data_IF_085538949386
#
_entry.id   IF_085538949386
#
_cell.length_a   1.000
_cell.length_b   1.000
_cell.length_c   1.000
_cell.angle_alpha   90.00
_cell.angle_beta   90.00
_cell.angle_gamma   90.00
#
_symmetry.space_group_name_H-M   'P 1'
#
loop_
_entity.id
_entity.type
_entity.pdbx_description
1 polymer ?
#
# COMPACT_ATOMS: atom_id res chain seq x y z
N UNK A 1 21.91 -11.93 7.48
CA UNK A 1 20.62 -11.54 7.09
C UNK A 1 19.93 -11.37 8.36
N UNK A 2 19.22 -10.46 8.46
CA UNK A 2 18.13 -10.03 9.72
C UNK A 2 16.92 -10.81 9.68
N UNK A 3 16.40 -11.29 10.87
CA UNK A 3 15.01 -12.00 10.61
C UNK A 3 13.89 -11.42 10.30
N UNK A 4 13.39 -11.71 9.56
CA UNK A 4 11.66 -10.80 9.27
C UNK A 4 11.07 -10.01 10.17
N UNK A 5 10.14 -9.42 9.87
CA UNK A 5 9.63 -8.65 10.68
C UNK A 5 8.24 -9.59 10.65
N UNK A 6 7.39 -9.83 11.66
CA UNK A 6 6.78 -10.68 11.94
C UNK A 6 5.19 -10.22 11.84
N UNK A 7 4.36 -9.65 10.46
CA UNK A 7 2.98 -8.80 11.37
C UNK A 7 1.95 -9.48 12.23
N UNK A 8 1.20 -8.65 12.52
CA UNK A 8 0.60 -8.92 13.48
C UNK A 8 -0.61 -9.70 13.43
N UNK A 9 -1.13 -9.74 12.22
CA UNK A 9 -1.78 -10.51 11.53
C UNK A 9 -1.50 -11.99 11.04
N UNK A 10 -0.27 -12.02 11.21
CA UNK A 10 0.27 -13.39 11.31
C UNK A 10 0.38 -13.75 12.32
N UNK A 11 0.36 -13.39 13.41
CA UNK A 11 -0.04 -14.01 15.04
C UNK A 11 -1.61 -14.38 15.32
N UNK A 12 -2.27 -14.09 14.80
CA UNK A 12 -3.43 -14.24 14.96
C UNK A 12 -4.32 -15.50 15.11
N UNK A 13 -4.94 -16.13 15.72
CA UNK A 13 -5.44 -17.33 16.73
C UNK A 13 -6.31 -17.74 14.84
N UNK A 14 -7.09 -17.00 14.46
CA UNK A 14 -7.69 -17.03 13.41
C UNK A 14 -7.04 -15.95 12.09
N UNK A 15 -6.52 -16.52 11.50
CA UNK A 15 -6.08 -15.55 10.31
C UNK A 15 -6.75 -15.62 9.06
N UNK A 16 -7.74 -15.83 8.90
CA UNK A 16 -9.35 -15.41 7.84
C UNK A 16 -10.24 -14.72 8.43
N UNK A 17 -10.21 -13.61 8.21
CA UNK A 17 -10.89 -12.31 8.52
C UNK A 17 -12.64 -13.12 7.67
N UNK A 18 -13.80 -12.62 8.85
CA UNK A 18 -14.96 -12.79 7.86
C UNK A 18 -14.89 -12.58 6.34
N UNK A 19 -15.67 -13.71 5.91
CA UNK A 19 -15.90 -13.94 4.46
C UNK A 19 -15.31 -14.17 3.38
N UNK A 20 -14.03 -14.30 4.13
CA UNK A 20 -12.56 -14.80 3.41
C UNK A 20 -12.34 -15.94 2.84
N UNK A 21 -12.42 -16.77 1.86
CA UNK A 21 -11.43 -17.40 1.31
C UNK A 21 -10.17 -17.76 1.36
N UNK A 22 -9.05 -18.81 1.55
CA UNK A 22 -8.12 -19.07 1.77
C UNK A 22 -7.50 -19.21 0.07
N UNK A 23 -6.85 -18.83 -0.34
CA UNK A 23 -5.91 -18.63 -1.78
C UNK A 23 -4.38 -18.72 -1.65
N UNK A 24 -3.89 -20.17 -2.44
CA UNK A 24 -2.65 -20.67 -2.80
C UNK A 24 -2.57 -19.78 -3.75
N UNK A 25 -2.93 -19.40 -4.95
CA UNK A 25 -2.89 -18.29 -6.21
C UNK A 25 -2.08 -17.17 -5.61
N UNK A 26 -1.41 -16.55 -6.29
CA UNK A 26 -1.37 -14.95 -6.09
C UNK A 26 -1.83 -14.30 -7.57
N UNK A 27 -2.92 -14.27 -7.14
CA UNK A 27 -4.08 -13.48 -7.86
C UNK A 27 -3.48 -12.47 -8.65
N UNK A 28 -4.15 -11.67 -9.82
CA UNK A 28 -3.69 -10.38 -10.57
C UNK A 28 -4.80 -9.98 -10.02
N UNK A 29 -5.06 -8.32 -9.36
CA UNK A 29 -6.03 -7.24 -9.61
C UNK A 29 -5.39 -6.14 -10.25
N UNK A 30 -5.70 -5.55 -11.07
CA UNK A 30 -5.86 -4.05 -11.16
C UNK A 30 -6.65 -3.07 -11.72
N UNK A 31 -7.25 -2.01 -11.80
CA UNK A 31 -8.25 -1.12 -11.95
C UNK A 31 -7.34 -0.59 -13.38
N UNK A 32 -6.64 -0.48 -13.72
CA UNK A 32 -6.01 0.31 -15.57
C UNK A 32 -4.96 -0.52 -16.05
N UNK A 33 -4.21 -0.27 -16.48
CA UNK A 33 -3.32 -0.98 -17.56
C UNK A 33 -2.16 -1.31 -16.70
N UNK A 34 -1.07 -2.38 -16.98
CA UNK A 34 0.14 -2.32 -16.55
C UNK A 34 1.23 -0.81 -17.19
N UNK A 35 1.36 -0.35 -16.18
CA UNK A 35 2.23 0.96 -16.62
C UNK A 35 3.42 0.46 -17.00
N UNK A 36 4.23 0.97 -18.04
CA UNK A 36 5.70 0.87 -18.79
C UNK A 36 6.36 1.12 -17.69
N UNK A 37 7.95 0.39 -17.17
CA UNK A 37 8.87 1.13 -16.21
C UNK A 37 10.36 1.76 -16.79
N UNK A 38 10.28 2.61 -16.82
CA UNK A 38 11.70 3.33 -16.73
C UNK A 38 12.63 4.09 -16.03
N UNK A 39 13.29 3.21 -15.69
CA UNK A 39 14.74 3.85 -14.48
C UNK A 39 15.04 5.09 -14.55
N UNK A 40 15.33 5.60 -15.69
CA UNK A 40 15.68 6.91 -15.75
C UNK A 40 15.03 8.48 -15.65
N UNK A 41 13.67 7.64 -15.66
CA UNK A 41 12.28 8.79 -15.72
C UNK A 41 11.62 8.60 -14.37
N UNK A 42 11.84 7.31 -13.51
CA UNK A 42 11.61 7.28 -11.82
C UNK A 42 11.94 8.16 -11.03
N UNK A 43 10.80 8.47 -10.27
CA UNK A 43 11.53 9.28 -9.20
C UNK A 43 9.67 9.08 -8.10
N UNK A 44 10.50 8.71 -6.97
CA UNK A 44 9.77 8.37 -5.93
C UNK A 44 9.65 10.03 -5.05
N UNK A 45 8.63 10.42 -4.87
CA UNK A 45 8.06 11.88 -4.11
C UNK A 45 7.13 11.81 -2.46
N UNK A 46 8.10 12.61 -1.42
CA UNK A 46 7.17 12.95 -0.23
C UNK A 46 6.89 14.39 -0.45
N UNK A 47 5.37 14.47 -0.21
CA UNK A 47 5.36 15.79 -0.31
C UNK A 47 4.03 16.36 0.22
N UNK A 48 3.30 17.26 0.27
CA UNK A 48 2.42 17.80 1.71
C UNK A 48 2.65 18.55 2.51
N UNK A 49 2.29 17.79 3.71
CA UNK A 49 2.64 17.99 5.35
C UNK A 49 3.92 17.54 5.72
N UNK A 50 5.07 18.51 5.13
CA UNK A 50 6.71 18.07 5.22
C UNK A 50 7.39 19.58 5.31
N UNK A 51 8.07 20.09 6.02
CA UNK A 51 8.92 20.95 6.14
C UNK A 51 10.21 20.88 4.97
N UNK A 52 10.03 20.42 4.09
CA UNK A 52 10.80 20.11 2.78
C UNK A 52 10.22 19.13 1.70
N UNK A 53 9.92 18.88 0.53
CA UNK A 53 9.78 17.77 0.35
C UNK A 53 10.84 17.00 -0.38
N UNK A 54 10.81 15.55 -0.36
CA UNK A 54 11.93 15.10 -0.67
C UNK A 54 11.86 14.05 -2.13
N UNK A 55 12.82 14.46 -2.66
CA UNK A 55 12.77 13.34 -4.31
C UNK A 55 13.75 12.34 -4.28
N UNK A 56 13.77 11.46 -4.60
CA UNK A 56 15.07 10.20 -5.42
C UNK A 56 14.84 9.74 -6.54
N UNK A 57 15.87 8.96 -7.13
CA UNK A 57 15.86 7.83 -8.40
C UNK A 57 15.66 6.93 -7.65
N UNK A 58 15.56 6.22 -8.70
CA UNK A 58 15.18 4.23 -8.88
C UNK A 58 16.49 4.10 -7.91
N UNK A 59 17.80 4.46 -7.81
CA UNK A 59 18.86 3.68 -7.57
C UNK A 59 19.05 4.50 -6.29
N UNK A 60 18.67 5.79 -5.74
CA UNK A 60 18.80 6.19 -4.39
C UNK A 60 17.94 5.81 -3.79
N UNK A 61 16.48 5.42 -4.10
CA UNK A 61 15.75 4.28 -3.30
C UNK A 61 16.11 3.22 -3.06
N UNK A 62 16.61 2.40 -4.36
CA UNK A 62 16.78 1.13 -4.03
C UNK A 62 18.58 1.44 -3.26
N UNK A 63 18.90 1.62 -3.06
CA UNK A 63 20.05 2.01 -2.08
C UNK A 63 19.91 2.06 -0.48
N UNK A 64 18.49 2.57 0.05
CA UNK A 64 17.93 2.84 1.32
C UNK A 64 18.07 1.61 2.62
N UNK A 65 18.18 1.46 3.39
CA UNK A 65 17.64 0.08 3.92
C UNK A 65 16.78 -0.88 4.03
N UNK A 66 17.09 -1.85 3.48
CA UNK A 66 15.99 -2.85 3.35
C UNK A 66 15.80 -3.72 4.48
N UNK A 67 14.21 -4.02 4.14
CA UNK A 67 13.64 -5.09 5.69
C UNK A 67 12.82 -6.00 4.98
N UNK A 68 12.84 -7.07 5.28
CA UNK A 68 12.21 -8.58 4.92
C UNK A 68 10.63 -8.47 5.96
N UNK A 69 9.24 -8.09 5.38
CA UNK A 69 8.46 -8.48 6.46
C UNK A 69 7.02 -9.44 6.37
N UNK A 70 7.03 -10.34 6.97
CA UNK A 70 6.02 -12.14 6.78
C UNK A 70 4.92 -11.17 7.47
N UNK A 71 3.96 -11.50 6.15
CA UNK A 71 2.43 -10.80 6.17
C UNK A 71 1.35 -11.73 5.70
N UNK A 72 0.44 -11.25 6.51
CA UNK A 72 -0.98 -11.82 5.43
C UNK A 72 -1.82 -10.85 4.62
N UNK A 73 -2.54 -11.02 2.98
CA UNK A 73 -2.77 -10.12 2.49
C UNK A 73 -4.46 -10.34 2.62
N UNK A 74 -5.50 -9.59 2.35
CA UNK A 74 -6.81 -10.06 2.57
C UNK A 74 -7.38 -8.81 1.25
N UNK A 75 -7.92 -9.29 0.30
CA UNK A 75 -8.79 -8.77 -0.50
C UNK A 75 -10.08 -8.71 0.09
N UNK A 76 -10.98 -7.65 -0.81
CA UNK A 76 -12.11 -6.93 -0.92
C UNK A 76 -12.79 -8.05 -1.82
N UNK A 77 -12.38 -8.30 -2.44
CA UNK A 77 -12.90 -9.69 -3.37
C UNK A 77 -13.10 -10.80 -3.18
N UNK A 78 -12.89 -11.21 -1.35
CA UNK A 78 -13.24 -12.13 -0.65
C UNK A 78 -11.90 -13.03 -0.66
N UNK A 79 -10.53 -13.26 -0.65
CA UNK A 79 -9.81 -13.72 -0.76
C UNK A 79 -9.06 -13.35 0.00
N UNK A 80 -8.22 -14.53 0.81
CA UNK A 80 -6.45 -14.10 1.21
C UNK A 80 -5.61 -14.92 1.39
N UNK A 81 -4.48 -14.24 1.30
CA UNK A 81 -3.26 -15.02 0.84
C UNK A 81 -2.27 -14.77 1.95
N UNK A 82 -1.86 -16.00 3.13
CA UNK A 82 -1.40 -15.97 4.23
C UNK A 82 0.23 -15.95 3.92
N UNK A 83 1.25 -15.92 4.42
CA UNK A 83 2.54 -15.94 4.68
C UNK A 83 3.40 -15.40 3.57
N UNK A 84 2.83 -14.18 2.84
CA UNK A 84 3.56 -13.76 1.91
C UNK A 84 4.94 -13.13 2.62
N UNK A 85 6.28 -13.44 2.41
CA UNK A 85 7.31 -12.70 2.23
C UNK A 85 7.68 -11.58 1.44
N UNK A 86 7.81 -10.26 1.95
CA UNK A 86 8.01 -9.04 1.23
C UNK A 86 9.49 -8.68 1.45
N UNK A 87 9.89 -7.71 0.48
CA UNK A 87 11.16 -7.10 0.72
C UNK A 87 11.04 -5.82 0.19
N UNK A 88 11.72 -5.01 0.66
CA UNK A 88 11.67 -3.51 0.04
C UNK A 88 12.11 -2.39 1.58
N UNK A 89 12.22 -1.28 1.14
CA UNK A 89 12.11 -0.34 2.14
C UNK A 89 10.92 -0.28 3.04
N UNK A 90 10.76 -0.12 4.40
CA UNK A 90 10.38 1.07 5.39
C UNK A 90 9.31 2.14 5.00
N UNK A 91 8.26 2.37 5.14
CA UNK A 91 7.42 3.35 5.57
C UNK A 91 8.01 4.01 5.88
N UNK A 92 8.39 4.02 7.56
CA UNK A 92 9.34 4.87 8.30
C UNK A 92 10.75 5.44 7.86
N UNK A 93 11.63 4.28 6.81
CA UNK A 93 12.96 4.43 6.65
C UNK A 93 12.62 5.83 5.85
N UNK A 94 11.41 5.68 4.87
CA UNK A 94 11.30 6.78 3.61
C UNK A 94 10.70 8.21 4.43
N UNK A 95 10.30 8.02 5.44
CA UNK A 95 9.49 9.37 6.06
C UNK A 95 10.66 10.12 7.06
N UNK A 96 11.53 9.29 7.74
CA UNK A 96 13.02 9.73 8.06
C UNK A 96 13.67 10.74 6.90
N UNK A 97 12.99 10.32 5.91
CA UNK A 97 13.93 11.50 5.14
C UNK A 97 13.33 12.89 4.86
N UNK A 98 12.13 13.09 5.50
CA UNK A 98 11.94 14.52 6.00
C UNK A 98 11.54 15.06 7.16
N UNK A 99 10.84 16.22 7.29
CA UNK A 99 10.41 16.64 8.78
C UNK A 99 8.56 16.60 8.70
N UNK A 100 8.28 15.31 9.03
CA UNK A 100 6.74 15.57 8.84
C UNK A 100 6.32 16.76 9.83
N UNK A 101 5.42 17.75 9.23
CA UNK A 101 4.64 18.57 10.11
C UNK A 101 3.49 18.39 11.35
N UNK A 102 3.33 18.80 12.23
CA UNK A 102 2.75 17.78 13.53
C UNK A 102 1.12 18.31 12.80
N UNK A 103 0.80 18.70 12.23
CA UNK A 103 -0.96 18.55 11.45
C UNK A 103 -0.74 17.49 10.17
N UNK A 104 0.12 16.66 10.07
CA UNK A 104 -0.50 15.31 9.45
C UNK A 104 -1.00 14.64 10.22
N UNK A 105 -1.93 13.53 9.63
CA UNK A 105 -2.83 12.76 10.23
C UNK A 105 -3.07 11.39 8.59
N UNK A 106 -3.04 12.10 7.86
CA UNK A 106 -3.19 10.73 6.55
C UNK A 106 -2.08 10.98 5.77
N UNK A 107 -2.09 9.39 4.88
CA UNK A 107 -1.34 9.68 3.63
C UNK A 107 -2.29 9.59 2.30
N UNK A 108 -1.43 9.87 1.32
CA UNK A 108 -2.42 9.61 -0.51
C UNK A 108 -1.17 8.87 -0.47
N UNK A 109 -1.58 7.71 -1.32
CA UNK A 109 -0.67 6.89 -2.07
C UNK A 109 -0.48 7.36 -3.14
N UNK A 110 0.37 7.53 -4.00
CA UNK A 110 0.43 7.96 -5.67
C UNK A 110 0.89 7.40 -6.31
N UNK A 111 0.07 6.63 -7.88
CA UNK A 111 0.43 5.52 -8.46
C UNK A 111 1.29 6.18 -9.59
N UNK A 112 1.91 5.53 -10.47
CA UNK A 112 2.18 5.53 -11.60
C UNK A 112 0.90 6.15 -12.86
N UNK A 113 0.76 6.84 -13.04
CA UNK A 113 -0.72 7.35 -14.46
C UNK A 113 0.10 6.22 -15.35
N UNK A 114 -1.39 5.47 -16.00
CA UNK A 114 -1.45 4.20 -16.93
C UNK A 114 -0.98 4.77 -18.35
N UNK A 115 -1.32 5.96 -18.23
CA UNK A 115 -0.73 7.00 -19.56
C UNK A 115 -0.59 8.53 -19.32
N UNK A 116 0.41 8.77 -19.92
CA UNK A 116 0.59 10.62 -19.90
C UNK A 116 -0.38 11.58 -19.78
N UNK A 117 -0.41 12.18 -18.65
CA UNK A 117 -1.94 12.80 -18.81
C UNK A 117 -3.21 12.35 -18.54
N UNK A 118 -2.84 11.33 -17.85
CA UNK A 118 -4.06 10.79 -17.31
C UNK A 118 -4.10 10.68 -15.36
N UNK A 119 -4.81 10.60 -15.06
CA UNK A 119 -5.01 10.63 -13.42
C UNK A 119 -4.51 9.06 -13.10
N UNK A 120 -3.55 9.47 -12.07
CA UNK A 120 -3.05 8.01 -11.35
C UNK A 120 -3.88 7.46 -10.15
N UNK A 121 -3.77 6.05 -10.38
CA UNK A 121 -4.37 5.56 -8.79
C UNK A 121 -3.84 5.74 -7.98
N UNK A 122 -4.93 6.29 -6.85
CA UNK A 122 -4.59 6.93 -5.26
C UNK A 122 -5.15 6.22 -4.31
N UNK A 123 -4.77 6.00 -3.32
CA UNK A 123 -5.43 5.53 -2.02
C UNK A 123 -4.88 5.99 -0.91
N UNK A 124 -5.92 6.45 -0.27
CA UNK A 124 -5.65 7.21 1.09
C UNK A 124 -5.52 6.37 2.10
N UNK A 125 -5.33 6.59 3.47
CA UNK A 125 -4.40 5.89 5.27
C UNK A 125 -4.68 6.84 5.80
N UNK A 126 -4.88 6.77 7.55
CA UNK A 126 -4.49 6.81 8.27
C UNK A 126 -3.09 6.74 8.43
N UNK A 127 -2.07 8.53 8.90
CA UNK A 127 -0.83 7.80 8.57
C UNK A 127 -0.30 6.95 10.14
N UNK A 128 -1.44 6.83 11.03
CA UNK A 128 -1.00 5.76 12.34
C UNK A 128 -0.90 4.33 11.48
N UNK A 129 -1.77 4.20 10.30
CA UNK A 129 -1.59 2.64 9.82
C UNK A 129 -0.97 2.61 9.00
N UNK A 130 -0.21 3.43 8.01
CA UNK A 130 1.18 3.94 7.75
C UNK A 130 2.36 4.21 7.93
N UNK A 131 2.17 3.60 9.55
CA UNK A 131 3.33 4.04 10.08
C UNK A 131 3.48 2.40 10.78
N UNK A 132 2.92 1.33 10.31
CA UNK A 132 2.80 0.12 11.22
C UNK A 132 4.26 -0.31 10.69
N UNK A 133 5.31 -1.15 11.59
CA UNK A 133 6.18 -1.85 11.32
C UNK A 133 6.67 -2.49 10.47
N UNK A 134 5.40 -3.25 10.15
CA UNK A 134 4.98 -4.28 9.54
C UNK A 134 4.87 -3.47 7.87
N UNK A 135 4.64 -2.46 7.67
CA UNK A 135 4.59 -1.39 6.48
C UNK A 135 5.77 -1.01 5.43
N UNK A 136 5.71 -1.49 4.34
CA UNK A 136 6.55 -0.95 3.61
C UNK A 136 6.49 -0.59 2.04
N UNK A 137 7.70 -0.18 1.17
CA UNK A 137 7.43 -0.25 -0.31
C UNK A 137 7.93 -1.26 -0.91
N UNK A 138 7.61 -2.58 -1.42
CA UNK A 138 8.28 -3.85 -2.06
C UNK A 138 8.95 -4.08 -3.46
N UNK A 139 9.53 -4.46 -3.74
CA UNK A 139 9.97 -5.09 -4.69
C UNK A 139 10.27 -6.08 -4.85
N UNK A 140 10.12 -7.17 -4.24
CA UNK A 140 10.19 -8.25 -3.67
C UNK A 140 8.98 -8.57 -3.06
N UNK A 141 8.80 -10.69 -3.70
CA UNK A 141 7.77 -11.20 -2.94
C UNK A 141 8.16 -12.11 -3.01
N UNK A 142 8.23 -13.13 -1.71
CA UNK A 142 8.57 -14.70 -2.10
C UNK A 142 10.11 -15.19 -2.53
N UNK A 143 11.17 -14.17 -2.11
CA UNK A 143 12.29 -13.98 -2.35
C UNK A 143 12.60 -13.66 -3.83
N UNK A 144 11.72 -13.37 -5.07
CA UNK A 144 11.43 -13.19 -6.17
C UNK A 144 11.52 -12.08 -6.34
N UNK A 145 12.02 -10.82 -7.26
CA UNK A 145 11.34 -9.78 -7.58
C UNK A 145 10.10 -9.44 -8.10
N UNK A 146 9.41 -8.51 -8.22
CA UNK A 146 7.63 -8.58 -8.56
C UNK A 146 7.99 -8.73 -10.35
N UNK A 147 6.76 -9.12 -10.49
CA UNK A 147 6.37 -9.09 -11.93
C UNK A 147 5.69 -8.01 -11.98
N UNK A 148 5.92 -7.31 -13.34
CA UNK A 148 4.94 -6.06 -13.61
C UNK A 148 3.66 -6.17 -13.65
N UNK A 149 2.58 -7.52 -13.18
CA UNK A 149 1.31 -7.57 -12.87
C UNK A 149 1.04 -7.28 -11.12
N UNK A 150 2.22 -7.78 -10.52
CA UNK A 150 2.22 -7.29 -9.02
C UNK A 150 2.65 -5.51 -8.28
N UNK A 151 3.10 -5.25 -9.38
CA UNK A 151 3.29 -3.99 -8.98
C UNK A 151 4.75 -3.54 -8.76
N UNK A 152 5.60 -4.10 -9.59
CA UNK A 152 7.17 -3.47 -10.03
C UNK A 152 6.80 -2.23 -11.02
N UNK A 153 7.86 -1.51 -10.74
CA UNK A 153 9.02 -1.62 -10.20
C UNK A 153 8.84 -1.72 -8.39
N UNK A 154 7.87 -1.73 -7.93
CA UNK A 154 7.68 -0.88 -6.34
C UNK A 154 6.16 -1.34 -6.33
N UNK A 155 5.56 -1.36 -4.95
CA UNK A 155 4.41 -1.35 -4.43
C UNK A 155 4.71 -1.38 -3.02
N UNK A 156 3.35 -0.40 -2.61
CA UNK A 156 3.27 -0.43 -1.11
C UNK A 156 2.64 -1.53 -0.87
N UNK A 157 2.42 -1.82 0.55
CA UNK A 157 2.13 -2.96 1.22
C UNK A 157 1.42 -2.62 2.92
N UNK A 158 0.49 -2.53 3.04
CA UNK A 158 -0.03 -2.33 4.19
C UNK A 158 -0.89 -3.64 4.87
N UNK A 159 -0.26 -4.59 5.51
CA UNK A 159 -0.78 -5.67 5.94
C UNK A 159 -2.39 -5.58 6.30
N UNK A 160 -2.71 -4.68 7.56
CA UNK A 160 -3.41 -4.62 8.53
C UNK A 160 -5.33 -3.84 7.51
N UNK A 161 -4.63 -3.63 6.23
CA UNK A 161 -5.39 -3.02 5.94
C UNK A 161 -6.23 -3.92 4.41
N UNK A 162 -6.94 -4.26 3.36
CA UNK A 162 -7.82 -4.57 2.73
C UNK A 162 -6.57 -4.53 1.63
N UNK A 163 -6.30 -5.26 0.37
CA UNK A 163 -5.24 -5.17 -1.05
C UNK A 163 -6.09 -3.92 -1.61
N UNK A 164 -6.80 -3.37 -1.78
CA UNK A 164 -6.38 -2.42 -2.21
C UNK A 164 -5.67 -0.90 -1.75
N UNK A 165 -5.90 -0.60 -0.25
CA UNK A 165 -4.82 0.09 0.34
C UNK A 165 -3.36 -0.54 -0.22
N UNK A 166 -3.07 -1.75 -0.31
CA UNK A 166 -1.38 -1.94 -0.89
C UNK A 166 -1.36 -1.11 -2.37
N UNK A 167 -1.27 -0.25 -2.50
CA UNK A 167 -1.52 0.14 -4.38
C UNK A 167 0.00 -0.15 -4.90
N UNK A 168 -0.01 -0.40 -5.91
CA UNK A 168 0.65 -1.23 -6.83
C UNK A 168 1.24 -0.09 -7.87
N UNK A 169 2.76 0.05 -8.28
CA UNK A 169 3.24 0.68 -9.24
C UNK A 169 3.67 2.19 -8.31
N UNK A 170 4.10 2.39 -7.44
CA UNK A 170 4.19 3.66 -6.47
C UNK A 170 5.24 4.71 -6.88
N UNK A 171 4.73 6.00 -7.27
CA UNK A 171 5.27 6.70 -7.22
C UNK A 171 5.78 8.11 -6.38
N UNK A 172 4.96 7.64 -5.24
CA UNK A 172 5.01 8.64 -3.43
C UNK A 172 3.90 8.56 -2.58
N UNK A 173 4.06 9.59 -2.01
CA UNK A 173 3.06 9.98 -0.98
C UNK A 173 3.29 11.26 -0.32
N UNK A 174 1.66 11.84 -0.31
CA UNK A 174 1.32 13.18 0.14
C UNK A 174 0.74 13.18 1.53
N UNK A 175 1.32 13.99 2.46
CA UNK A 175 1.08 13.81 3.68
C UNK A 175 -0.45 15.07 4.13
N UNK A 176 -1.31 14.76 4.68
CA UNK A 176 -2.43 15.46 4.24
C UNK A 176 -2.68 15.76 5.93
N UNK A 177 -3.39 16.86 6.67
CA UNK A 177 -4.13 16.76 7.78
C UNK A 177 -5.83 16.13 7.44
N UNK A 178 -6.41 16.55 6.50
CA UNK A 178 -7.37 15.88 6.63
C UNK A 178 -7.85 14.89 5.54
N UNK A 179 -8.65 13.46 6.00
CA UNK A 179 -8.59 12.65 5.12
C UNK A 179 -9.25 12.88 3.58
N UNK A 180 -9.23 12.43 2.26
CA UNK A 180 -9.66 12.69 1.31
C UNK A 180 -9.97 11.16 0.42
N UNK A 181 -10.90 10.35 0.06
CA UNK A 181 -10.69 9.54 -1.07
C UNK A 181 -10.11 9.34 -1.71
N UNK A 182 -9.21 8.58 -2.20
CA UNK A 182 -8.37 8.02 -2.93
C UNK A 182 -9.86 7.47 -4.41
N UNK A 183 -8.70 6.33 -5.69
CA UNK A 183 -9.67 6.05 -6.15
C UNK A 183 -10.78 5.50 -5.79
N UNK A 184 -10.72 3.93 -4.88
CA UNK A 184 -11.93 3.28 -4.68
C UNK A 184 -12.77 3.81 -3.80
N UNK A 185 -12.27 4.47 -2.68
CA UNK A 185 -13.11 4.78 -1.77
C UNK A 185 -13.92 6.35 -2.32
N UNK A 186 -13.37 6.47 -3.31
CA UNK A 186 -14.36 7.94 -3.94
C UNK A 186 -15.15 6.88 -4.55
N UNK A 187 -16.72 8.43 -4.80
CA UNK A 187 -18.23 8.16 -5.12
C UNK A 187 -18.28 7.39 -6.02
N UNK A 188 -17.43 8.16 -7.31
CA UNK A 188 -17.69 7.83 -8.62
C UNK A 188 -16.77 6.14 -9.05
N UNK A 189 -16.10 5.59 -8.38
CA UNK A 189 -15.26 4.53 -8.69
C UNK A 189 -15.72 3.36 -7.69
N UNK A 190 -15.69 3.65 -6.27
CA UNK A 190 -16.31 2.02 -5.55
C UNK A 190 -16.77 2.38 -4.17
N UNK A 191 -16.83 4.21 -4.17
CA UNK A 191 -17.19 4.38 -2.51
C UNK A 191 -17.21 2.87 -1.60
N UNK A 192 -15.54 2.73 -1.52
CA UNK A 192 -15.03 1.53 -0.24
C UNK A 192 -15.21 2.53 1.12
N UNK A 193 -14.94 1.75 2.34
CA UNK A 193 -14.61 2.50 3.07
C UNK A 193 -13.41 3.22 3.06
N UNK A 194 -13.15 4.23 3.86
CA UNK A 194 -11.83 5.04 4.10
C UNK A 194 -11.11 4.48 4.52
N UNK A 195 -11.06 3.45 5.58
CA UNK A 195 -10.00 2.97 6.15
C UNK A 195 -9.64 1.72 5.58
N UNK A 196 -11.01 1.03 5.18
CA UNK A 196 -10.74 -0.49 4.96
C UNK A 196 -9.95 -1.93 5.62
N UNK A 197 -10.38 -1.76 6.57
CA UNK A 197 -10.02 -2.97 8.05
C UNK A 197 -10.92 -4.24 7.38
N UNK A 198 -9.82 -5.54 7.10
CA UNK A 198 -10.42 -6.39 7.18
C UNK A 198 -11.36 -7.63 8.38
N UNK A 199 -10.80 -6.77 9.69
CA UNK A 199 -11.42 -7.11 10.53
C UNK A 199 -11.69 -5.94 11.52
N UNK A 200 -13.28 -5.91 10.84
CA UNK A 200 -13.76 -4.66 11.61
C UNK A 200 -14.50 -4.73 12.65
N UNK A 201 -14.33 -3.56 13.71
CA UNK A 201 -15.57 -4.24 14.77
C UNK A 201 -16.79 -4.65 14.53
N UNK A 202 -17.75 -5.12 15.60
CA UNK A 202 -18.94 -6.01 15.36
C UNK A 202 -19.96 -5.74 14.56
N UNK A 203 -20.20 -5.42 13.47
CA UNK A 203 -21.85 -4.87 12.90
C UNK A 203 -20.90 -3.63 12.10
N UNK A 204 -19.63 -3.30 11.76
CA UNK A 204 -19.23 -2.82 10.61
C UNK A 204 -18.63 -3.60 9.62
N UNK A 205 -19.03 -2.78 8.21
CA UNK A 205 -18.67 -4.09 6.98
C UNK A 205 -17.35 -3.04 6.24
N UNK A 206 -16.37 -2.74 6.35
CA UNK A 206 -15.27 -1.82 5.66
C UNK A 206 -15.07 -2.36 4.29
N UNK A 207 -14.87 -3.64 4.06
CA UNK A 207 -15.16 -4.37 2.55
C UNK A 207 -16.20 -4.53 1.93
N UNK A 208 -17.71 -3.55 2.37
CA UNK A 208 -18.79 -3.36 1.18
C UNK A 208 -18.81 -2.28 0.70
N UNK A 209 -19.28 -2.15 -0.30
CA UNK A 209 -19.43 -0.43 -1.15
C UNK A 209 -20.70 0.10 -0.47
N UNK A 210 -20.57 1.73 0.13
CA UNK A 210 -21.22 2.79 0.55
C UNK A 210 -21.99 3.29 -0.38
N UNK A 211 -22.58 2.43 -1.49
CA UNK A 211 -23.56 2.71 -2.75
C UNK A 211 -25.15 2.87 -2.33
N UNK A 212 -26.24 3.59 -2.10
CA UNK A 212 -27.19 3.43 -1.98
C UNK A 212 -27.93 2.64 -2.73
N UNK A 213 -28.83 1.99 -2.60
CA UNK A 213 -29.55 1.01 -3.59
C UNK A 213 -30.67 2.19 -4.69
#
# INVERSE_FOLDING_TARGET
MTSPIISPDVLRANRLPPYQSLTRKWPVLHAGTVPPFDRSTWRFEVTGLVESPWSCTYDEFRALPTVQVKADMHCVTRWSKLDNLWEGVSTRTVLAKVRVKPEARFVMAICEPPYPGEPPFTTNMPLADFLGEDCLFAWAHDGKPLEPDHGFPLRLVIPRLYAWKSAKWIRGIELMAEDRPGFWESWENGGYHMRGDPWPASGERDGQRFRPR
#
